data_IF_427500668557
#
_entry.id   IF_427500668557
#
_cell.length_a   1.000
_cell.length_b   1.000
_cell.length_c   1.000
_cell.angle_alpha   90.00
_cell.angle_beta   90.00
_cell.angle_gamma   90.00
#
_symmetry.space_group_name_H-M   'P 1'
#
loop_
_entity.id
_entity.type
_entity.pdbx_description
1 polymer ?
#
# COMPACT_ATOMS: atom_id res chain seq x y z
N UNK A 1 19.96 -0.37 0.59
CA UNK A 1 19.03 -0.27 1.70
C UNK A 1 17.77 -1.16 0.60
N UNK A 2 17.01 -1.63 1.20
CA UNK A 2 15.83 -2.30 0.86
C UNK A 2 14.85 -1.77 0.67
N UNK A 3 14.10 -2.06 -0.36
CA UNK A 3 13.29 -1.05 -0.88
C UNK A 3 11.87 -1.27 0.18
N UNK A 4 10.97 0.19 0.12
CA UNK A 4 9.76 0.05 0.80
C UNK A 4 8.47 -0.82 0.48
N UNK A 5 8.55 -2.15 1.29
CA UNK A 5 7.24 -3.16 0.84
C UNK A 5 6.05 -2.42 0.84
N UNK A 6 5.32 -3.00 0.21
CA UNK A 6 3.97 -2.51 0.58
C UNK A 6 3.14 -2.77 1.59
N UNK A 7 4.04 -4.08 2.29
CA UNK A 7 3.83 -4.37 3.58
C UNK A 7 4.64 -2.94 4.95
N UNK A 8 5.30 -2.73 4.59
CA UNK A 8 6.03 -1.73 5.34
C UNK A 8 5.07 -0.61 5.31
N UNK A 9 4.29 -0.17 4.00
CA UNK A 9 3.56 1.21 3.91
C UNK A 9 2.24 0.70 4.74
N UNK A 10 2.17 0.03 4.86
CA UNK A 10 0.43 -0.58 6.19
C UNK A 10 1.36 -1.17 7.58
N UNK A 11 2.55 -1.47 7.39
CA UNK A 11 3.24 -1.44 8.66
C UNK A 11 3.02 -2.74 9.44
N UNK A 12 2.71 -3.65 8.51
CA UNK A 12 2.83 -5.08 9.05
C UNK A 12 3.50 -5.94 8.36
N UNK A 13 3.60 -7.35 9.38
CA UNK A 13 4.82 -7.97 8.68
C UNK A 13 4.07 -8.93 7.14
N UNK A 14 4.97 -9.27 6.62
CA UNK A 14 5.15 -9.95 5.56
C UNK A 14 4.14 -10.81 5.80
N UNK A 15 4.25 -11.62 6.56
CA UNK A 15 3.07 -13.26 6.63
C UNK A 15 1.95 -12.58 7.33
N UNK A 16 1.81 -11.09 7.51
CA UNK A 16 0.21 -10.85 8.57
C UNK A 16 -0.82 -11.20 7.53
N UNK A 17 -2.01 -11.92 8.26
CA UNK A 17 -3.18 -11.89 8.10
C UNK A 17 -3.69 -11.37 7.60
N UNK A 18 -5.09 -11.64 6.30
CA UNK A 18 -5.93 -10.67 6.35
C UNK A 18 -6.64 -9.51 6.99
N UNK A 19 -7.22 -10.16 8.11
CA UNK A 19 -7.71 -9.41 9.15
C UNK A 19 -6.15 -8.59 9.85
N UNK A 20 -5.28 -9.12 9.91
CA UNK A 20 -4.13 -7.93 10.56
C UNK A 20 -3.92 -6.70 9.46
N UNK A 21 -4.06 -7.36 8.13
CA UNK A 21 -3.40 -6.08 7.01
C UNK A 21 -5.05 -5.04 7.49
N UNK A 22 -6.30 -5.56 6.96
CA UNK A 22 -7.28 -4.82 7.60
C UNK A 22 -7.68 -4.09 8.42
N UNK A 23 -6.76 -4.57 9.23
CA UNK A 23 -6.66 -3.78 10.97
C UNK A 23 -5.82 -2.64 10.68
N UNK A 24 -4.63 -2.95 10.28
CA UNK A 24 -3.57 -1.71 9.91
C UNK A 24 -4.34 -0.55 9.06
N UNK A 25 -4.76 -0.90 7.83
CA UNK A 25 -5.12 -0.23 7.23
C UNK A 25 -6.29 0.66 7.53
N UNK A 26 -6.92 0.35 8.46
CA UNK A 26 -7.97 1.03 9.25
C UNK A 26 -7.41 2.12 9.96
N UNK A 27 -6.49 1.57 10.55
CA UNK A 27 -6.07 2.72 11.92
C UNK A 27 -4.87 3.43 10.75
N UNK A 28 -4.09 3.58 10.02
CA UNK A 28 -3.37 4.41 9.26
C UNK A 28 -4.23 5.28 8.28
N UNK A 29 -5.59 4.34 7.45
CA UNK A 29 -6.43 5.47 7.04
C UNK A 29 -6.92 6.39 7.65
N UNK A 30 -7.54 6.17 9.03
CA UNK A 30 -7.94 7.11 10.03
C UNK A 30 -6.87 8.18 10.37
N UNK A 31 -5.31 8.00 10.62
CA UNK A 31 -4.52 8.83 11.10
C UNK A 31 -4.14 9.72 10.13
N UNK A 32 -4.30 9.30 8.77
CA UNK A 32 -3.83 9.77 7.56
C UNK A 32 -5.00 10.50 6.56
N UNK A 33 -6.23 10.53 7.19
CA UNK A 33 -7.58 11.17 6.65
C UNK A 33 -7.38 12.35 6.19
N UNK A 34 -7.66 13.08 5.11
CA UNK A 34 -7.75 14.61 4.60
C UNK A 34 -8.29 15.29 5.84
N UNK A 35 -9.60 14.67 6.01
CA UNK A 35 -10.47 15.71 7.12
C UNK A 35 -9.61 15.38 8.56
N UNK A 36 -8.90 14.82 9.07
CA UNK A 36 -7.76 14.26 10.23
C UNK A 36 -6.91 15.60 9.66
N UNK A 37 -6.01 14.95 9.14
CA UNK A 37 -5.06 15.32 8.62
C UNK A 37 -4.77 16.28 7.04
N UNK A 38 -4.73 17.62 7.32
CA UNK A 38 -4.73 18.44 5.55
C UNK A 38 -3.05 18.55 5.37
N UNK A 39 -2.45 17.74 5.84
CA UNK A 39 -0.79 18.33 5.49
C UNK A 39 -0.43 17.20 4.19
N UNK A 40 0.30 17.80 3.32
CA UNK A 40 0.29 17.13 1.99
C UNK A 40 1.29 15.89 1.84
N UNK A 41 2.31 15.71 3.07
CA UNK A 41 2.50 14.36 3.36
C UNK A 41 1.52 13.66 3.67
N UNK A 42 0.37 13.75 4.15
CA UNK A 42 -0.62 12.85 5.03
C UNK A 42 -1.55 12.77 3.39
N UNK A 43 -1.82 13.55 2.66
CA UNK A 43 -1.98 12.84 1.73
C UNK A 43 -1.82 12.08 0.61
N UNK A 44 -0.21 12.04 0.87
CA UNK A 44 0.40 11.42 -0.51
C UNK A 44 0.32 9.95 0.57
N UNK A 45 0.67 10.19 2.09
CA UNK A 45 0.77 8.51 2.79
C UNK A 45 -0.72 8.08 2.80
N UNK A 46 -2.04 8.80 2.64
CA UNK A 46 -3.33 8.01 2.86
C UNK A 46 -3.37 7.70 1.40
N UNK A 47 -2.45 8.06 0.09
CA UNK A 47 -2.37 7.42 -1.22
C UNK A 47 -2.05 6.08 -1.31
N UNK A 48 -0.85 6.23 -0.50
CA UNK A 48 -0.08 4.52 -0.50
C UNK A 48 -0.61 3.79 -0.06
N UNK A 49 -0.98 4.00 1.44
CA UNK A 49 -2.02 3.11 2.48
C UNK A 49 -2.98 2.32 1.51
N UNK A 50 -3.52 3.35 0.80
CA UNK A 50 -5.18 2.55 -0.10
C UNK A 50 -4.48 2.28 -1.19
N UNK A 51 -3.44 2.17 -1.88
CA UNK A 51 -2.86 1.55 -3.04
C UNK A 51 -2.46 0.24 -2.49
N UNK A 52 -1.92 0.26 -1.27
CA UNK A 52 -0.93 -0.94 -0.62
C UNK A 52 -2.34 -2.10 -0.39
N UNK A 53 -3.17 -1.34 0.31
CA UNK A 53 -4.51 -1.98 0.89
C UNK A 53 -5.09 -2.78 -0.54
N UNK A 54 -5.05 -2.05 -1.68
CA UNK A 54 -5.92 -2.45 -2.96
C UNK A 54 -5.03 -3.75 -3.34
N UNK A 55 -4.20 -3.61 -3.42
CA UNK A 55 -2.70 -5.28 -3.42
C UNK A 55 -2.73 -6.32 -2.41
N UNK A 56 -2.94 -5.58 -1.37
CA UNK A 56 -2.43 -6.60 -0.45
C UNK A 56 -4.11 -7.59 0.36
N UNK A 57 -5.31 -6.83 0.01
CA UNK A 57 -6.49 -7.50 0.76
C UNK A 57 -7.35 -8.24 -0.54
N UNK A 58 -6.69 -8.31 -1.69
CA UNK A 58 -7.04 -8.98 -2.92
C UNK A 58 -6.01 -10.23 -2.85
N UNK A 59 -6.42 -11.23 -2.69
CA UNK A 59 -5.47 -13.26 -2.80
C UNK A 59 -4.71 -13.26 -3.55
N UNK A 60 -5.02 -12.88 -4.88
CA UNK A 60 -4.53 -13.36 -6.11
C UNK A 60 -3.47 -11.98 -6.49
N UNK A 61 -3.72 -11.06 -6.42
CA UNK A 61 -2.73 -9.67 -6.46
C UNK A 61 -1.87 -10.21 -4.84
N UNK A 62 -1.89 -10.09 -4.00
CA UNK A 62 -0.82 -10.41 -3.29
C UNK A 62 -0.15 -11.59 -3.38
N UNK A 63 -0.39 -12.83 -4.09
CA UNK A 63 0.45 -13.74 -4.28
C UNK A 63 0.78 -13.71 -5.83
N UNK A 64 0.64 -12.15 -6.07
CA UNK A 64 1.80 -11.46 -7.66
C UNK A 64 2.63 -11.11 -6.78
N UNK A 65 2.03 -10.15 -5.93
CA UNK A 65 3.10 -9.53 -5.22
C UNK A 65 4.58 -10.01 -4.20
N UNK A 66 3.73 -11.08 -3.70
CA UNK A 66 4.37 -11.72 -3.25
C UNK A 66 5.81 -12.77 -3.96
N UNK A 67 5.28 -12.91 -4.77
CA UNK A 67 5.95 -13.83 -6.26
C UNK A 67 7.38 -12.94 -7.22
N UNK A 68 6.33 -11.74 -7.31
CA UNK A 68 6.73 -11.16 -8.71
C UNK A 68 7.92 -9.44 -7.52
N UNK A 69 7.14 -8.99 -6.66
CA UNK A 69 7.65 -7.89 -6.05
C UNK A 69 7.22 -6.69 -7.01
N UNK A 70 8.12 -5.64 -6.98
CA UNK A 70 7.45 -4.80 -8.03
C UNK A 70 8.02 -4.39 -8.93
N UNK A 71 8.60 -6.14 -9.71
CA UNK A 71 8.34 -6.33 -10.78
C UNK A 71 6.82 -6.75 -11.73
N UNK A 72 5.79 -6.94 -10.78
CA UNK A 72 4.31 -6.63 -10.86
C UNK A 72 4.15 -5.54 -11.56
N UNK A 73 5.12 -4.48 -11.27
CA UNK A 73 4.72 -2.89 -11.69
C UNK A 73 5.72 -2.71 -12.57
N UNK A 74 6.19 -3.78 -13.59
CA UNK A 74 7.25 -3.25 -14.51
C UNK A 74 7.87 -2.67 -14.69
N UNK A 75 8.73 -3.14 -13.25
CA UNK A 75 9.55 -2.11 -12.56
C UNK A 75 9.69 -0.84 -12.36
N UNK A 76 8.41 -0.33 -12.33
CA UNK A 76 8.08 0.91 -11.39
C UNK A 76 7.78 0.93 -10.08
N UNK A 77 8.01 1.73 -9.18
CA UNK A 77 7.20 2.05 -7.92
C UNK A 77 5.88 1.96 -8.06
N UNK A 78 5.18 1.59 -6.81
CA UNK A 78 3.79 0.81 -7.20
C UNK A 78 3.01 2.66 -7.43
N UNK A 79 3.62 3.27 -6.42
CA UNK A 79 3.01 4.73 -7.04
C UNK A 79 3.03 5.10 -8.20
N UNK A 80 4.21 5.00 -8.89
CA UNK A 80 4.19 5.42 -10.03
C UNK A 80 3.67 4.58 -11.30
N UNK A 81 3.28 3.34 -11.15
CA UNK A 81 2.55 2.82 -11.64
C UNK A 81 1.13 2.97 -11.75
N UNK A 82 0.85 3.34 -10.64
CA UNK A 82 -0.77 3.78 -10.39
C UNK A 82 -0.80 4.96 -10.73
N UNK A 83 -0.13 6.38 -11.04
CA UNK A 83 -0.24 7.29 -11.33
C UNK A 83 -0.28 7.34 -12.88
N UNK A 84 0.17 6.34 -13.84
CA UNK A 84 -0.02 6.30 -14.78
C UNK A 84 -0.95 5.61 -15.51
N UNK A 85 -1.21 4.63 -14.39
CA UNK A 85 -2.89 4.26 -14.85
C UNK A 85 -4.12 4.76 -14.41
N UNK A 86 -3.92 5.90 -13.95
CA UNK A 86 -4.86 7.27 -13.60
C UNK A 86 -5.01 7.84 -14.52
N UNK A 87 -4.62 7.70 -15.62
CA UNK A 87 -4.72 8.81 -16.81
C UNK A 87 -5.82 8.84 -17.33
#
# INVERSE_FOLDING_TARGET
MAKKSLYDTLEVAQGASADEIKKAYRKLARKYHPDINKTPEAEEKFKEINGAYEILSDEEKRKKYDMYGDDMFGGQSFHDFRSSQGA
#
